data_IF_877559378880
#
_entry.id   IF_877559378880
#
_cell.length_a   1.000
_cell.length_b   1.000
_cell.length_c   1.000
_cell.angle_alpha   90.00
_cell.angle_beta   90.00
_cell.angle_gamma   90.00
#
_symmetry.space_group_name_H-M   'P 1'
#
loop_
_entity.id
_entity.type
_entity.pdbx_description
1 polymer ?
#
# COMPACT_ATOMS: atom_id res chain seq x y z
N UNK A 1 25.39 -9.73 3.54
CA UNK A 1 23.91 -9.04 4.63
C UNK A 1 22.56 -10.01 3.57
N UNK A 2 22.02 -11.46 4.40
CA UNK A 2 20.84 -11.92 3.71
C UNK A 2 19.79 -11.41 4.40
N UNK A 3 18.93 -10.45 3.99
CA UNK A 3 17.70 -10.00 4.30
C UNK A 3 16.63 -11.45 3.96
N UNK A 4 16.15 -11.30 5.29
CA UNK A 4 14.71 -12.48 4.64
C UNK A 4 13.97 -11.90 3.45
N UNK A 5 13.81 -13.18 2.49
CA UNK A 5 12.90 -12.61 1.60
C UNK A 5 11.27 -11.91 2.02
N UNK A 6 10.29 -11.80 1.54
CA UNK A 6 9.66 -11.26 1.71
C UNK A 6 8.84 -12.05 1.06
N UNK A 7 7.41 -12.13 1.15
CA UNK A 7 5.98 -13.30 0.57
C UNK A 7 6.60 -13.23 -1.04
N UNK A 8 6.55 -11.27 -1.45
CA UNK A 8 6.65 -11.48 -2.59
C UNK A 8 7.87 -10.33 -2.97
N UNK A 9 8.12 -9.45 -4.57
CA UNK A 9 9.26 -9.34 -4.25
C UNK A 9 9.24 -7.62 -3.82
N UNK A 10 9.91 -7.20 -3.16
CA UNK A 10 9.08 -5.63 -2.71
C UNK A 10 9.38 -4.52 -3.77
N UNK A 11 9.95 -5.11 -5.32
CA UNK A 11 9.74 -3.74 -6.37
C UNK A 11 8.18 -4.07 -6.86
N UNK A 12 7.68 -5.45 -7.34
CA UNK A 12 6.22 -6.27 -7.30
C UNK A 12 5.01 -5.30 -6.43
N UNK A 13 5.45 -5.39 -4.84
CA UNK A 13 4.80 -4.88 -4.31
C UNK A 13 4.64 -3.30 -4.25
N UNK A 14 5.58 -2.85 -4.47
CA UNK A 14 5.92 -0.90 -4.58
C UNK A 14 5.19 -1.10 -6.03
N UNK A 15 5.63 -1.52 -7.31
CA UNK A 15 4.24 -1.13 -8.27
C UNK A 15 3.37 -1.13 -8.13
N UNK A 16 2.88 -2.17 -7.60
CA UNK A 16 1.54 -2.18 -7.32
C UNK A 16 1.05 -1.12 -6.15
N UNK A 17 1.22 -1.11 -5.28
CA UNK A 17 0.80 -0.25 -3.97
C UNK A 17 0.82 1.38 -4.58
N UNK A 18 1.59 2.01 -6.08
CA UNK A 18 2.08 3.19 -6.56
C UNK A 18 0.91 3.06 -7.84
N UNK A 19 0.18 2.20 -8.34
CA UNK A 19 -0.75 1.56 -9.20
C UNK A 19 -1.80 1.88 -8.56
N UNK A 20 -2.35 1.60 -7.18
CA UNK A 20 -3.44 1.24 -6.48
C UNK A 20 -3.79 2.98 -6.28
N UNK A 21 -2.93 3.34 -5.99
CA UNK A 21 -2.92 4.85 -5.27
C UNK A 21 -2.92 5.94 -6.76
N UNK A 22 -2.53 5.20 -7.45
CA UNK A 22 -3.16 6.39 -9.01
C UNK A 22 -4.58 6.22 -9.27
N UNK A 23 -5.01 5.22 -9.31
CA UNK A 23 -5.76 4.35 -9.57
C UNK A 23 -7.43 5.03 -8.59
N UNK A 24 -6.75 4.73 -7.17
CA UNK A 24 -7.59 5.47 -6.01
C UNK A 24 -7.96 7.03 -6.12
N UNK A 25 -7.09 7.55 -6.05
CA UNK A 25 -6.48 8.99 -7.14
C UNK A 25 -7.27 9.52 -7.91
N UNK A 26 -7.08 9.08 -9.37
CA UNK A 26 -8.38 9.10 -10.39
C UNK A 26 -9.77 8.94 -10.21
N UNK A 27 -9.93 8.12 -9.47
CA UNK A 27 -11.22 7.65 -8.77
C UNK A 27 -12.10 8.43 -8.25
N UNK A 28 -10.99 9.11 -7.29
CA UNK A 28 -11.93 9.83 -6.15
C UNK A 28 -12.04 11.21 -6.94
N UNK A 29 -11.14 12.00 -8.19
CA UNK A 29 -10.96 12.79 -8.74
C UNK A 29 -12.64 12.78 -9.76
N UNK A 30 -12.11 12.04 -10.53
CA UNK A 30 -13.89 11.46 -10.95
C UNK A 30 -15.03 11.73 -10.26
N UNK A 31 -15.00 10.84 -9.10
CA UNK A 31 -16.12 11.06 -8.10
C UNK A 31 -16.26 12.75 -7.63
N UNK A 32 -15.36 13.37 -7.33
CA UNK A 32 -15.70 14.71 -7.02
C UNK A 32 -16.44 15.71 -8.07
N UNK A 33 -15.61 15.46 -9.06
CA UNK A 33 -15.79 16.17 -10.05
C UNK A 33 -17.09 15.62 -11.07
N UNK A 34 -18.04 15.06 -10.79
CA UNK A 34 -19.33 13.89 -11.00
C UNK A 34 -18.90 13.76 -12.87
N UNK A 35 -17.89 13.24 -12.90
CA UNK A 35 -17.49 12.79 -14.02
C UNK A 35 -17.73 12.02 -14.60
N UNK A 36 -18.40 10.97 -15.58
CA UNK A 36 -18.82 10.14 -16.05
C UNK A 36 -18.28 9.85 -17.23
N UNK A 37 -17.74 8.82 -18.10
CA UNK A 37 -17.55 8.28 -18.97
C UNK A 37 -17.91 6.72 -19.34
N UNK A 38 -19.42 7.11 -19.79
CA UNK A 38 -19.69 6.09 -19.81
C UNK A 38 -20.03 5.33 -18.60
N UNK A 39 -20.50 4.09 -18.65
CA UNK A 39 -20.36 2.99 -17.25
C UNK A 39 -19.41 3.06 -16.20
N UNK A 40 -17.82 3.60 -16.69
CA UNK A 40 -16.93 3.91 -15.33
C UNK A 40 -17.22 5.24 -14.59
N UNK A 41 -18.23 5.06 -13.59
CA UNK A 41 -18.08 5.94 -12.50
C UNK A 41 -16.73 6.31 -11.46
N UNK A 42 -16.97 7.00 -10.74
CA UNK A 42 -15.71 7.52 -9.74
C UNK A 42 -16.12 6.21 -8.89
N UNK A 43 -17.23 5.38 -7.96
CA UNK A 43 -17.24 4.99 -7.62
C UNK A 43 -16.65 2.98 -8.14
N UNK A 44 -16.96 3.17 -9.07
CA UNK A 44 -16.19 1.96 -9.99
C UNK A 44 -14.84 1.71 -10.17
N UNK A 45 -14.07 3.20 -10.42
CA UNK A 45 -12.61 3.32 -10.57
C UNK A 45 -12.33 3.09 -8.98
N UNK A 46 -12.91 3.70 -8.04
CA UNK A 46 -12.22 3.78 -6.45
C UNK A 46 -12.49 2.14 -6.30
N UNK A 47 -13.37 1.35 -6.16
CA UNK A 47 -13.30 0.21 -6.16
C UNK A 47 -12.78 -0.87 -6.77
N UNK A 48 -12.38 -0.61 -7.80
CA UNK A 48 -10.82 -1.54 -8.60
C UNK A 48 -9.45 -0.70 -8.00
N UNK A 49 -9.74 0.00 -7.73
CA UNK A 49 -8.08 0.41 -6.69
C UNK A 49 -7.71 0.04 -5.68
N UNK A 50 -9.17 -0.38 -4.42
CA UNK A 50 -8.82 -0.40 -3.54
C UNK A 50 -8.34 -1.53 -3.43
N UNK A 51 -9.39 -3.25 -4.10
CA UNK A 51 -9.06 -4.37 -3.90
C UNK A 51 -7.49 -4.35 -3.80
N UNK A 52 -6.86 -4.00 -4.87
CA UNK A 52 -5.00 -4.35 -5.04
C UNK A 52 -4.28 -3.16 -3.64
N UNK A 53 -5.28 -2.64 -3.31
CA UNK A 53 -4.50 -1.92 -2.25
C UNK A 53 -4.72 -2.90 -1.06
N UNK A 54 -6.01 -3.11 -0.75
CA UNK A 54 -5.85 -4.10 0.68
C UNK A 54 -4.83 -5.24 0.32
N UNK A 55 -4.70 -5.07 -1.01
CA UNK A 55 -3.72 -6.30 -0.62
C UNK A 55 -2.30 -6.16 -0.49
N UNK A 56 -1.77 -5.40 -0.93
CA UNK A 56 -0.78 -4.56 -0.38
C UNK A 56 -0.75 -4.25 0.96
N UNK A 57 -2.10 -3.94 1.32
CA UNK A 57 -1.77 -3.57 2.49
C UNK A 57 -1.60 -4.40 3.67
N UNK A 58 -2.52 -5.99 3.26
CA UNK A 58 -2.61 -7.11 4.13
C UNK A 58 -0.93 -7.99 4.08
N UNK A 59 -0.44 -7.63 2.73
CA UNK A 59 0.85 -8.27 2.71
C UNK A 59 2.06 -7.69 3.72
N UNK A 60 1.65 -5.66 3.50
CA UNK A 60 2.94 -5.27 4.56
C UNK A 60 2.83 -5.48 5.95
N UNK A 61 1.15 -5.08 5.93
CA UNK A 61 1.09 -5.44 8.00
C UNK A 61 2.08 -6.88 8.42
N UNK A 62 1.69 -8.10 7.16
CA UNK A 62 1.51 -9.61 7.48
C UNK A 62 3.37 -9.49 8.11
N UNK A 63 4.16 -8.55 6.86
CA UNK A 63 6.07 -8.73 6.76
C UNK A 63 6.36 -7.74 8.11
N UNK A 64 5.40 -6.71 8.70
CA UNK A 64 5.52 -6.04 10.03
C UNK A 64 5.41 -7.27 11.17
N UNK A 65 4.40 -7.82 11.05
CA UNK A 65 3.79 -8.73 12.31
C UNK A 65 4.91 -9.74 12.53
N UNK A 66 5.39 -10.23 11.39
CA UNK A 66 6.28 -11.22 10.83
C UNK A 66 8.01 -10.58 11.72
N UNK A 67 8.06 -9.86 11.63
CA UNK A 67 9.57 -9.59 11.57
C UNK A 67 9.37 -8.34 12.98
N UNK A 68 8.61 -8.48 13.84
CA UNK A 68 7.95 -7.71 14.90
C UNK A 68 9.50 -6.77 15.56
N UNK A 69 9.65 -5.53 15.09
CA UNK A 69 11.21 -4.75 15.38
C UNK A 69 10.61 -3.70 16.64
N UNK A 70 11.62 -3.07 16.85
CA UNK A 70 10.98 -2.80 17.79
C UNK A 70 9.82 -0.93 17.94
N UNK A 71 10.04 -0.15 16.58
CA UNK A 71 8.68 0.57 16.59
C UNK A 71 7.88 0.20 15.72
N UNK A 72 7.27 -1.15 15.26
CA UNK A 72 6.20 -1.80 14.81
C UNK A 72 4.87 -1.62 15.10
N UNK A 73 4.85 -1.10 16.06
CA UNK A 73 3.67 -0.51 16.58
C UNK A 73 3.25 0.73 15.64
N UNK A 74 3.96 1.51 15.77
CA UNK A 74 4.18 2.77 15.06
C UNK A 74 3.85 2.90 13.65
N UNK A 75 4.26 2.17 12.68
CA UNK A 75 4.31 1.77 11.90
C UNK A 75 3.12 0.96 11.46
N UNK A 76 2.47 0.13 12.25
CA UNK A 76 1.16 0.15 11.65
C UNK A 76 -0.18 0.81 12.10
N UNK A 77 -0.03 1.48 13.15
CA UNK A 77 -0.72 3.05 13.35
C UNK A 77 -0.66 4.11 12.01
N UNK A 78 0.44 3.66 11.85
CA UNK A 78 0.95 5.03 10.11
C UNK A 78 0.17 4.64 9.45
N UNK A 79 0.61 3.01 8.81
CA UNK A 79 -0.40 2.57 7.67
C UNK A 79 -1.89 2.71 7.65
N UNK A 80 -2.38 2.46 9.07
CA UNK A 80 -4.01 2.73 8.96
C UNK A 80 -4.13 3.93 8.95
N UNK A 81 -3.57 4.64 9.45
CA UNK A 81 -3.86 6.51 8.83
C UNK A 81 -3.70 6.82 7.63
N UNK A 82 -2.40 6.48 7.50
CA UNK A 82 -1.91 6.90 5.80
C UNK A 82 -2.11 6.47 4.46
N UNK A 83 -3.06 5.05 4.86
CA UNK A 83 -3.21 4.24 3.67
C UNK A 83 -2.46 3.93 2.69
N UNK A 84 -2.31 3.29 1.36
CA UNK A 84 -1.49 3.21 0.39
C UNK A 84 0.22 4.24 0.90
N UNK A 85 0.22 5.59 1.20
CA UNK A 85 1.27 6.07 1.13
C UNK A 85 1.90 5.31 2.76
N UNK A 86 1.61 5.25 3.68
CA UNK A 86 2.24 4.21 4.73
C UNK A 86 2.62 3.36 3.95
N UNK A 87 2.34 2.16 3.21
CA UNK A 87 2.64 1.15 2.39
C UNK A 87 3.66 1.48 1.54
N UNK A 88 3.68 2.33 0.72
CA UNK A 88 5.12 3.42 0.04
C UNK A 88 6.45 3.32 0.93
N UNK A 89 5.89 4.16 1.54
CA UNK A 89 7.11 5.00 2.94
C UNK A 89 7.57 3.39 3.44
N UNK A 90 6.93 2.61 3.86
CA UNK A 90 7.68 1.56 4.42
C UNK A 90 8.47 0.34 3.94
N UNK A 91 7.98 0.08 2.31
CA UNK A 91 8.16 -0.62 1.51
C UNK A 91 9.85 0.19 0.66
N UNK A 92 9.45 1.44 0.96
CA UNK A 92 11.01 1.82 0.62
C UNK A 92 12.28 1.78 1.48
N UNK A 93 11.52 2.19 3.10
CA UNK A 93 12.58 2.06 4.46
C UNK A 93 12.51 0.12 4.67
N UNK A 94 12.51 -0.26 4.26
CA UNK A 94 11.77 -1.70 4.88
C UNK A 94 13.60 -2.63 4.54
N UNK A 95 14.32 -2.75 4.34
CA UNK A 95 15.46 -3.14 4.65
C UNK A 95 16.35 -2.39 5.38
N UNK A 96 16.10 -0.96 5.65
CA UNK A 96 16.63 -0.62 7.05
C UNK A 96 16.10 -0.73 8.34
N UNK A 97 14.78 -1.02 7.87
CA UNK A 97 13.96 -1.46 9.49
C UNK A 97 14.26 -2.57 9.48
N UNK A 98 14.41 -3.79 8.98
CA UNK A 98 14.76 -5.59 9.03
C UNK A 98 16.08 -5.53 9.72
N UNK A 99 17.08 -5.04 9.10
CA UNK A 99 18.54 -5.12 9.00
C UNK A 99 18.99 -4.07 10.56
N UNK A 100 18.62 -3.40 10.39
CA UNK A 100 19.17 -2.72 11.93
C UNK A 100 17.73 -2.88 13.17
N UNK A 101 18.11 -4.71 13.19
CA UNK A 101 17.58 -5.49 14.63
C UNK A 101 19.06 -5.53 15.55
#
# INVERSE_FOLDING_TARGET
MNVSPMLIDRRTLLGLAFLSLAIILIGALLKITHFSIGPITGNYLLAVGLVPGFFVWALVIYDILKHSFRNSLLWLIGIIFFGNLGCIVYLLQRDELVTRR
#
